data_IF_151072127554
#
_entry.id   IF_151072127554
#
_cell.length_a   1.000
_cell.length_b   1.000
_cell.length_c   1.000
_cell.angle_alpha   90.00
_cell.angle_beta   90.00
_cell.angle_gamma   90.00
#
_symmetry.space_group_name_H-M   'P 1'
#
loop_
_entity.id
_entity.type
_entity.pdbx_description
1 polymer ?
#
# COMPACT_ATOMS: atom_id res chain seq x y z
N UNK A 1 -52.36 20.36 -10.28
CA UNK A 1 -51.70 20.31 -9.11
C UNK A 1 -51.57 18.91 -8.36
N UNK A 2 -50.38 18.11 -9.04
CA UNK A 2 -49.57 17.00 -8.63
C UNK A 2 -48.24 17.07 -8.99
N UNK A 3 -47.42 17.02 -8.12
CA UNK A 3 -46.23 16.42 -8.13
C UNK A 3 -45.14 16.30 -7.52
N UNK A 4 -45.40 15.80 -5.92
CA UNK A 4 -44.68 15.96 -5.02
C UNK A 4 -43.46 14.87 -5.54
N UNK A 5 -42.38 14.65 -5.54
CA UNK A 5 -41.34 13.45 -5.78
C UNK A 5 -40.30 14.13 -5.04
N UNK A 6 -40.70 13.56 -3.44
CA UNK A 6 -40.26 13.48 -2.57
C UNK A 6 -38.99 12.36 -2.80
N UNK A 7 -37.98 12.58 -3.28
CA UNK A 7 -37.17 10.99 -3.27
C UNK A 7 -36.76 11.03 -2.09
N UNK A 8 -36.92 10.17 -1.48
CA UNK A 8 -36.62 9.34 -0.24
C UNK A 8 -34.99 9.12 -0.58
N UNK A 9 -34.53 10.43 -0.43
CA UNK A 9 -32.74 10.11 0.05
C UNK A 9 -32.50 8.98 0.90
N UNK A 10 -32.51 8.07 1.39
CA UNK A 10 -31.69 6.96 1.66
C UNK A 10 -30.83 7.76 2.54
N UNK A 11 -31.07 7.80 4.42
CA UNK A 11 -29.26 7.91 4.88
C UNK A 11 -28.12 7.77 4.68
N UNK A 12 -27.69 8.38 4.36
CA UNK A 12 -26.15 8.23 4.06
C UNK A 12 -25.37 7.21 5.23
N UNK A 13 -25.10 6.06 4.87
CA UNK A 13 -24.18 5.11 5.59
C UNK A 13 -22.70 5.71 6.22
N UNK A 14 -22.60 6.56 7.36
CA UNK A 14 -21.37 6.73 7.88
C UNK A 14 -20.26 6.03 9.00
N UNK A 15 -18.89 5.57 8.40
CA UNK A 15 -18.23 4.58 9.01
C UNK A 15 -17.19 5.44 9.53
N UNK A 16 -16.25 4.95 10.30
CA UNK A 16 -14.99 5.46 11.03
C UNK A 16 -14.15 4.51 11.19
N UNK A 17 -13.14 5.10 10.52
CA UNK A 17 -11.65 3.64 10.65
C UNK A 17 -10.27 4.35 11.10
N UNK A 18 -9.54 4.16 11.81
CA UNK A 18 -8.44 4.03 12.92
C UNK A 18 -7.62 3.27 11.87
N UNK A 19 -5.95 3.90 11.48
CA UNK A 19 -5.06 3.48 10.66
C UNK A 19 -3.87 4.57 11.28
N UNK A 20 -3.00 3.93 11.64
CA UNK A 20 -1.44 4.55 12.14
C UNK A 20 -1.77 5.93 12.83
N UNK A 21 -2.79 5.99 13.52
CA UNK A 21 -3.09 7.21 14.46
C UNK A 21 -4.15 8.17 13.71
N UNK A 22 -4.49 8.15 12.77
CA UNK A 22 -5.27 9.42 12.15
C UNK A 22 -6.38 8.22 11.86
N UNK A 23 -7.68 9.25 12.12
CA UNK A 23 -8.77 8.69 11.39
C UNK A 23 -9.58 8.92 10.08
N UNK A 24 -10.37 7.81 9.36
CA UNK A 24 -11.07 8.13 8.09
C UNK A 24 -12.45 7.75 7.98
N UNK A 25 -13.19 8.97 7.97
CA UNK A 25 -14.49 8.97 7.39
C UNK A 25 -14.66 8.11 6.39
N UNK A 26 -16.17 7.23 6.47
CA UNK A 26 -16.27 7.04 5.01
C UNK A 26 -18.07 7.11 5.01
N UNK A 27 -18.52 7.89 3.95
CA UNK A 27 -19.57 8.17 4.01
C UNK A 27 -20.22 7.44 2.71
N UNK A 28 -21.00 7.05 2.77
CA UNK A 28 -21.66 5.77 1.45
C UNK A 28 -22.97 6.29 1.08
N UNK A 29 -23.45 6.19 -0.37
CA UNK A 29 -25.23 6.48 -0.04
C UNK A 29 -25.71 5.48 -0.21
N UNK A 30 -25.09 4.47 -0.70
CA UNK A 30 -25.89 2.93 -0.44
C UNK A 30 -24.49 1.90 0.71
N UNK A 31 -25.32 1.11 1.42
CA UNK A 31 -24.85 -0.03 1.97
C UNK A 31 -23.79 -1.38 1.55
N UNK A 32 -24.03 -1.42 0.82
CA UNK A 32 -23.33 -2.24 -0.67
C UNK A 32 -21.90 -1.52 -0.36
N UNK A 33 -21.89 -0.23 -0.41
CA UNK A 33 -20.27 0.32 -1.22
C UNK A 33 -20.25 0.65 0.54
N UNK A 34 -20.61 0.93 1.78
CA UNK A 34 -20.21 0.91 3.27
C UNK A 34 -19.54 -0.41 3.48
N UNK A 35 -20.22 -0.93 3.19
CA UNK A 35 -19.95 -2.95 3.28
C UNK A 35 -18.46 -3.20 2.19
N UNK A 36 -18.41 -2.77 1.23
CA UNK A 36 -17.38 -2.74 0.15
C UNK A 36 -15.65 -2.43 0.75
N UNK A 37 -16.03 -0.72 1.72
CA UNK A 37 -14.77 -0.63 2.34
C UNK A 37 -14.96 -1.31 3.38
N UNK A 38 -15.47 -1.64 4.12
CA UNK A 38 -15.57 -2.81 5.60
C UNK A 38 -14.95 -3.86 5.02
N UNK A 39 -14.61 -4.58 3.71
CA UNK A 39 -14.67 -5.86 3.18
C UNK A 39 -12.83 -5.96 2.93
N UNK A 40 -12.60 -4.10 3.01
CA UNK A 40 -10.88 -4.07 1.99
C UNK A 40 -10.61 -3.43 3.41
N UNK A 41 -10.69 -2.58 4.23
CA UNK A 41 -10.16 -2.14 5.15
C UNK A 41 -9.77 -3.25 6.12
N UNK A 42 -10.62 -4.38 6.33
CA UNK A 42 -10.69 -5.44 7.08
C UNK A 42 -9.15 -6.28 6.57
N UNK A 43 -9.10 -5.83 5.38
CA UNK A 43 -7.85 -6.85 4.76
C UNK A 43 -6.87 -6.11 5.20
N UNK A 44 -7.20 -4.42 5.18
CA UNK A 44 -5.62 -3.78 6.28
C UNK A 44 -5.82 -3.34 7.34
N UNK A 45 -4.67 -3.07 8.02
CA UNK A 45 -4.64 -2.45 9.12
C UNK A 45 -5.48 -1.02 9.33
N UNK A 46 -6.63 -0.70 9.04
CA UNK A 46 -7.64 0.12 9.15
C UNK A 46 -8.97 -0.70 9.99
N UNK A 47 -9.13 -0.37 11.39
CA UNK A 47 -9.51 -0.92 12.49
C UNK A 47 -10.83 0.15 12.54
N UNK A 48 -12.17 -0.76 12.82
CA UNK A 48 -13.38 -0.01 13.00
C UNK A 48 -13.13 1.06 14.08
N UNK A 49 -13.82 2.66 14.20
CA UNK A 49 -13.34 3.10 15.22
C UNK A 49 -14.81 3.75 15.63
N UNK A 50 -14.64 4.41 16.44
CA UNK A 50 -15.90 5.36 16.92
C UNK A 50 -16.02 6.43 16.95
N UNK A 51 -17.03 7.40 16.46
CA UNK A 51 -17.36 8.28 15.44
C UNK A 51 -16.28 9.24 15.85
N UNK A 52 -15.94 10.50 15.08
CA UNK A 52 -15.55 11.57 15.76
C UNK A 52 -15.84 13.10 15.20
N UNK A 53 -15.86 13.80 15.89
CA UNK A 53 -16.21 14.93 14.86
C UNK A 53 -15.22 15.55 13.69
N UNK A 54 -13.74 15.45 13.66
CA UNK A 54 -13.14 15.93 12.93
C UNK A 54 -12.05 14.59 12.59
N UNK A 55 -12.68 14.43 11.98
CA UNK A 55 -11.46 12.90 10.86
C UNK A 55 -10.29 13.97 10.06
N UNK A 56 -9.26 12.97 10.09
CA UNK A 56 -7.96 13.70 9.28
C UNK A 56 -8.31 13.71 8.21
N UNK A 57 -9.17 12.60 6.69
CA UNK A 57 -9.68 12.86 5.65
C UNK A 57 -11.31 12.08 5.94
N UNK A 58 -11.72 12.67 5.03
CA UNK A 58 -12.77 11.72 4.23
C UNK A 58 -13.17 11.17 3.14
N UNK A 59 -14.03 10.11 2.65
CA UNK A 59 -14.29 9.90 1.67
C UNK A 59 -15.73 9.52 1.80
N UNK A 60 -16.00 10.00 0.32
CA UNK A 60 -17.58 10.43 0.44
C UNK A 60 -18.03 9.44 -1.37
N UNK A 61 -18.54 8.30 -1.05
CA UNK A 61 -19.08 7.27 -2.05
C UNK A 61 -20.51 7.36 -2.68
N UNK A 62 -20.50 7.59 -4.11
CA UNK A 62 -21.93 7.88 -4.47
C UNK A 62 -22.14 6.62 -5.71
N UNK A 63 -23.14 5.84 -5.81
CA UNK A 63 -23.42 5.05 -6.23
C UNK A 63 -24.41 5.38 -7.38
N UNK A 64 -23.39 6.22 -8.34
CA UNK A 64 -24.24 7.12 -9.54
C UNK A 64 -22.99 7.23 -10.57
N UNK A 65 -23.43 7.56 -11.76
CA UNK A 65 -22.65 8.17 -12.95
C UNK A 65 -21.68 9.00 -12.44
N UNK A 66 -20.54 9.35 -12.46
CA UNK A 66 -19.51 10.60 -12.41
C UNK A 66 -19.92 11.93 -13.05
N UNK A 67 -19.71 12.96 -12.46
CA UNK A 67 -19.79 14.53 -13.10
C UNK A 67 -18.76 14.18 -13.99
N UNK A 68 -19.37 15.18 -15.20
CA UNK A 68 -17.94 15.74 -15.98
C UNK A 68 -16.82 16.24 -15.15
N UNK A 69 -15.58 15.57 -16.26
CA UNK A 69 -14.32 16.49 -15.77
C UNK A 69 -14.06 17.89 -16.19
N UNK A 70 -13.43 18.76 -15.26
CA UNK A 70 -12.85 20.08 -15.45
C UNK A 70 -12.00 19.90 -16.98
N UNK A 71 -12.34 20.93 -17.63
CA UNK A 71 -11.78 21.04 -18.99
C UNK A 71 -10.02 21.40 -18.97
N UNK A 72 -9.47 20.93 -19.39
CA UNK A 72 -7.78 22.22 -19.62
C UNK A 72 -6.86 21.30 -18.59
N UNK A 73 -7.13 19.86 -18.31
CA UNK A 73 -6.63 18.96 -17.29
C UNK A 73 -5.32 18.32 -17.94
N UNK A 74 -4.16 18.69 -17.37
CA UNK A 74 -3.56 17.24 -18.00
C UNK A 74 -3.51 15.89 -17.75
N UNK A 75 -3.32 15.35 -18.42
CA UNK A 75 -3.22 13.74 -18.26
C UNK A 75 -2.14 12.59 -18.95
N UNK A 76 -2.69 11.74 -17.97
CA UNK A 76 -1.91 10.45 -18.08
C UNK A 76 -2.31 9.24 -18.17
N UNK A 77 -1.68 7.96 -18.21
CA UNK A 77 -2.00 7.04 -18.24
C UNK A 77 -1.65 6.16 -16.35
N UNK A 78 -2.49 5.48 -16.02
CA UNK A 78 -2.13 4.24 -14.98
C UNK A 78 -1.78 3.17 -14.88
N UNK A 79 -0.97 2.84 -14.88
CA UNK A 79 -1.14 0.92 -14.33
C UNK A 79 -1.49 0.80 -13.36
N UNK A 80 -2.32 -0.72 -13.56
CA UNK A 80 -2.06 -1.53 -14.67
C UNK A 80 -3.62 -1.10 -15.62
N UNK A 81 -4.26 0.09 -15.57
CA UNK A 81 -4.93 0.54 -15.98
C UNK A 81 -6.06 1.89 -16.02
N UNK A 82 -6.07 3.11 -16.47
CA UNK A 82 -6.99 4.31 -16.02
C UNK A 82 -6.14 5.44 -16.47
N UNK A 83 -6.57 6.68 -16.25
CA UNK A 83 -6.25 7.90 -16.56
C UNK A 83 -6.50 8.75 -15.51
N UNK A 84 -5.18 9.34 -15.08
CA UNK A 84 -5.45 10.48 -14.18
C UNK A 84 -5.20 11.42 -15.16
N UNK A 85 -6.41 12.38 -14.56
CA UNK A 85 -6.84 14.34 -15.11
C UNK A 85 -6.23 14.67 -13.69
N UNK A 86 -5.01 16.04 -13.93
CA UNK A 86 -4.83 16.91 -12.52
C UNK A 86 -4.55 18.23 -13.41
N UNK A 87 -4.75 18.99 -12.46
CA UNK A 87 -3.74 20.58 -12.51
C UNK A 87 -2.89 20.46 -11.14
N UNK A 88 -2.13 19.42 -10.54
CA UNK A 88 -1.30 19.06 -9.34
C UNK A 88 -1.93 19.87 -7.65
N UNK A 89 -3.11 20.23 -7.96
CA UNK A 89 -3.66 20.52 -6.75
C UNK A 89 -4.58 19.29 -6.22
N UNK A 90 -5.59 19.65 -7.17
CA UNK A 90 -6.56 18.71 -7.65
C UNK A 90 -5.98 17.06 -8.80
N UNK A 91 -6.82 16.10 -8.18
CA UNK A 91 -6.70 15.36 -9.41
C UNK A 91 -8.22 14.24 -9.28
N UNK A 92 -8.28 13.55 -10.51
CA UNK A 92 -9.13 12.55 -10.87
C UNK A 92 -8.45 11.44 -11.57
N UNK A 93 -9.07 10.53 -11.27
CA UNK A 93 -8.76 8.85 -11.26
C UNK A 93 -9.75 8.33 -12.34
N UNK A 94 -9.98 8.27 -13.66
CA UNK A 94 -10.80 7.98 -14.14
C UNK A 94 -10.66 6.56 -14.78
N UNK A 95 -11.62 5.68 -14.30
CA UNK A 95 -11.49 3.82 -14.76
C UNK A 95 -13.46 3.51 -15.22
N UNK A 96 -12.88 3.44 -16.26
CA UNK A 96 -14.11 2.95 -17.12
C UNK A 96 -15.22 4.21 -17.04
N UNK A 97 -16.23 4.12 -16.22
CA UNK A 97 -17.37 4.99 -15.69
C UNK A 97 -17.02 5.23 -14.72
N UNK A 98 -16.13 4.80 -13.62
CA UNK A 98 -16.11 5.58 -12.41
C UNK A 98 -14.64 6.36 -12.14
N UNK A 99 -14.58 7.29 -10.87
CA UNK A 99 -14.24 8.20 -10.74
C UNK A 99 -13.77 8.20 -9.50
N UNK A 100 -12.18 8.69 -8.47
CA UNK A 100 -11.77 8.79 -7.77
C UNK A 100 -11.50 10.39 -7.86
N UNK A 101 -11.89 10.94 -7.23
CA UNK A 101 -11.79 13.02 -7.14
C UNK A 101 -11.23 13.29 -6.21
N UNK A 102 -9.95 14.38 -6.00
CA UNK A 102 -9.26 14.44 -4.37
C UNK A 102 -9.06 15.98 -4.49
N UNK A 103 -9.25 16.37 -3.25
CA UNK A 103 -8.99 18.26 -3.04
C UNK A 103 -9.96 19.08 -3.78
N UNK A 104 -11.55 18.06 -4.22
CA UNK A 104 -12.38 18.85 -4.41
C UNK A 104 -13.43 19.32 -3.58
N UNK A 105 -13.27 20.60 -3.05
CA UNK A 105 -13.83 21.08 -1.98
C UNK A 105 -12.70 21.48 -0.53
N UNK A 106 -12.58 20.62 0.62
CA UNK A 106 -11.92 20.44 1.28
C UNK A 106 -10.55 19.80 0.90
N UNK A 107 -9.64 20.54 1.47
CA UNK A 107 -8.24 19.33 0.88
C UNK A 107 -8.19 17.70 1.73
N UNK A 108 -8.85 17.68 2.32
CA UNK A 108 -8.95 16.32 2.42
C UNK A 108 -9.98 15.64 2.87
N UNK A 109 -10.98 16.09 1.46
CA UNK A 109 -11.60 14.96 1.01
C UNK A 109 -11.72 14.50 -0.31
N UNK A 110 -12.36 13.45 -0.74
CA UNK A 110 -11.73 12.48 -1.39
C UNK A 110 -13.45 11.59 -1.78
N UNK A 111 -14.01 11.81 -3.28
CA UNK A 111 -15.00 11.58 -3.77
C UNK A 111 -14.69 10.14 -4.67
N UNK A 112 -15.41 9.76 -3.94
CA UNK A 112 -15.79 8.13 -5.44
C UNK A 112 -17.21 8.05 -6.12
N UNK A 113 -17.43 8.03 -7.45
CA UNK A 113 -18.40 7.74 -7.97
C UNK A 113 -18.29 6.17 -8.88
N UNK A 114 -18.90 5.13 -8.37
CA UNK A 114 -18.95 3.60 -8.79
C UNK A 114 -19.82 3.75 -10.44
N UNK A 115 -19.16 3.62 -11.22
CA UNK A 115 -19.78 3.16 -12.28
C UNK A 115 -21.12 2.35 -12.58
N UNK A 116 -21.91 2.18 -13.38
CA UNK A 116 -22.57 1.00 -13.60
C UNK A 116 -22.56 0.06 -14.89
N UNK A 117 -21.59 0.63 -15.53
CA UNK A 117 -20.96 -0.52 -16.22
C UNK A 117 -20.66 -2.09 -15.26
N UNK A 118 -20.67 -3.28 -16.48
CA UNK A 118 -20.73 -4.35 -15.52
C UNK A 118 -18.84 -4.27 -14.93
N UNK A 119 -18.29 -3.86 -16.58
CA UNK A 119 -16.60 -3.82 -16.23
C UNK A 119 -16.02 -3.39 -14.67
N UNK A 120 -17.40 -1.93 -14.38
CA UNK A 120 -16.58 -0.82 -13.27
C UNK A 120 -17.00 -1.61 -11.91
N UNK A 121 -18.08 -3.60 -12.00
CA UNK A 121 -18.65 -3.55 -10.37
C UNK A 121 -18.03 -4.60 -10.65
N UNK A 122 -17.15 -5.20 -11.11
CA UNK A 122 -16.36 -6.30 -11.02
C UNK A 122 -15.34 -5.91 -9.74
N UNK A 123 -14.77 -7.11 -8.89
CA UNK A 123 -14.33 -7.02 -7.82
C UNK A 123 -13.02 -6.77 -7.99
N UNK A 124 -12.47 -6.70 -8.83
CA UNK A 124 -10.49 -6.42 -9.62
C UNK A 124 -11.35 -4.67 -9.54
N UNK A 125 -11.72 -3.68 -10.08
CA UNK A 125 -12.32 -2.81 -10.39
C UNK A 125 -13.15 -2.14 -9.24
N UNK A 126 -13.28 -2.94 -8.21
CA UNK A 126 -14.09 -2.41 -7.07
C UNK A 126 -13.25 -2.04 -5.98
N UNK A 127 -11.78 -2.62 -5.71
CA UNK A 127 -10.80 -3.04 -5.18
C UNK A 127 -9.95 -1.85 -5.10
N UNK A 128 -9.65 -1.81 -7.01
CA UNK A 128 -9.12 -0.33 -7.27
C UNK A 128 -9.48 0.77 -6.74
N UNK A 129 -10.90 1.16 -7.07
CA UNK A 129 -11.72 2.46 -6.38
C UNK A 129 -11.10 2.65 -4.86
N UNK A 130 -11.45 1.75 -3.99
CA UNK A 130 -11.32 1.73 -2.48
C UNK A 130 -9.67 1.82 -2.77
N UNK A 131 -9.09 1.06 -2.83
CA UNK A 131 -7.59 1.28 -3.01
C UNK A 131 -7.21 2.63 -3.20
N UNK A 132 -7.21 3.45 -4.08
CA UNK A 132 -6.78 4.43 -4.56
C UNK A 132 -7.44 5.45 -3.44
N UNK A 133 -9.16 5.59 -3.19
CA UNK A 133 -9.52 6.15 -2.21
C UNK A 133 -8.93 6.69 -1.08
N UNK A 134 -8.68 5.56 -0.52
CA UNK A 134 -7.58 4.89 0.89
C UNK A 134 -6.51 5.70 0.71
N UNK A 135 -5.63 5.51 -0.06
CA UNK A 135 -4.54 6.06 -0.17
C UNK A 135 -4.74 7.66 -0.55
N UNK A 136 -5.34 7.74 -1.33
CA UNK A 136 -5.78 9.14 -1.49
C UNK A 136 -5.71 10.04 0.26
N UNK A 137 -7.16 9.42 0.81
CA UNK A 137 -6.96 9.92 2.53
C UNK A 137 -6.18 9.75 3.06
N UNK A 138 -5.11 8.51 2.85
CA UNK A 138 -3.84 8.26 3.95
C UNK A 138 -3.09 9.40 3.75
N UNK A 139 -2.67 9.86 2.29
CA UNK A 139 -1.85 10.82 1.62
C UNK A 139 -2.19 12.26 2.07
N UNK A 140 -3.84 12.95 2.51
CA UNK A 140 -3.95 13.96 2.70
C UNK A 140 -3.94 14.38 4.21
N UNK A 141 -3.91 13.03 5.14
CA UNK A 141 -3.23 12.75 6.30
C UNK A 141 -2.08 12.64 6.83
N UNK A 142 -1.06 12.63 5.91
CA UNK A 142 0.41 12.70 5.97
C UNK A 142 0.67 11.52 6.54
N UNK A 143 0.03 10.55 5.69
CA UNK A 143 0.49 8.72 5.71
C UNK A 143 0.77 8.61 4.34
N UNK A 144 1.63 8.47 4.00
CA UNK A 144 2.42 7.51 2.44
C UNK A 144 2.53 6.44 2.32
N UNK A 145 1.78 6.00 1.17
CA UNK A 145 2.03 4.71 0.99
C UNK A 145 3.31 4.31 0.62
N UNK A 146 4.28 3.45 1.22
CA UNK A 146 5.26 2.59 0.22
C UNK A 146 5.23 1.32 -0.32
N UNK A 147 5.28 0.69 -1.24
CA UNK A 147 5.05 -0.37 -2.16
C UNK A 147 6.90 -1.11 -1.83
N UNK A 148 6.86 -1.73 -0.86
CA UNK A 148 7.61 -1.64 -0.53
C UNK A 148 7.26 -3.38 0.92
N UNK A 149 8.41 -4.33 1.11
CA UNK A 149 8.17 -4.81 2.47
C UNK A 149 8.71 -4.71 3.33
N UNK A 150 8.88 -4.85 4.46
CA UNK A 150 9.55 -4.40 5.63
C UNK A 150 9.41 -5.82 6.95
N UNK A 151 11.00 -6.41 7.40
CA UNK A 151 10.90 -7.14 8.37
C UNK A 151 11.68 -6.38 9.57
N UNK A 152 11.78 -6.95 10.64
CA UNK A 152 12.59 -6.45 11.71
C UNK A 152 13.64 -7.46 12.48
N UNK A 153 14.91 -7.16 12.65
CA UNK A 153 16.04 -7.67 12.91
C UNK A 153 15.87 -8.48 14.33
N UNK A 154 15.30 -9.63 14.87
CA UNK A 154 15.42 -10.30 15.93
C UNK A 154 16.15 -8.96 17.07
N UNK A 155 17.71 -8.91 17.02
CA UNK A 155 19.17 -8.92 17.77
C UNK A 155 18.87 -7.30 17.69
N UNK A 156 17.83 -6.58 17.04
CA UNK A 156 18.23 -4.62 17.27
C UNK A 156 16.95 -3.72 16.95
N UNK A 157 15.53 -5.41 16.74
CA UNK A 157 14.41 -4.18 16.77
C UNK A 157 14.53 -3.20 15.60
N UNK A 158 14.94 -3.40 14.52
CA UNK A 158 15.29 -2.20 13.65
C UNK A 158 14.70 -2.81 12.32
N UNK A 159 14.29 -1.94 11.34
CA UNK A 159 13.32 -2.23 10.32
C UNK A 159 14.45 -2.45 9.20
N UNK A 160 14.43 -3.19 7.91
CA UNK A 160 14.75 -3.63 7.18
C UNK A 160 13.89 -3.06 5.95
N UNK A 161 13.67 -2.71 4.86
CA UNK A 161 12.55 -2.23 3.95
C UNK A 161 13.50 -3.02 2.50
N UNK A 162 12.65 -3.76 1.89
CA UNK A 162 13.11 -4.24 0.65
C UNK A 162 12.10 -3.47 -0.26
N UNK A 163 12.86 -2.29 -1.31
CA UNK A 163 12.06 -1.62 -2.18
C UNK A 163 12.47 -2.02 -3.42
N UNK A 164 11.57 -2.41 -4.75
CA UNK A 164 11.95 -2.67 -5.54
C UNK A 164 10.73 -3.02 -6.88
N UNK A 165 10.51 -3.47 -7.88
CA UNK A 165 9.55 -3.44 -9.03
C UNK A 165 8.83 -4.90 -8.53
N UNK A 166 8.00 -5.60 -9.05
CA UNK A 166 7.19 -6.62 -8.53
C UNK A 166 8.32 -7.86 -9.56
N UNK A 167 8.47 -8.72 -8.98
CA UNK A 167 9.16 -9.65 -8.92
C UNK A 167 11.02 -9.63 -8.71
N UNK A 168 11.21 -8.41 -7.67
CA UNK A 168 12.82 -7.71 -7.59
C UNK A 168 12.85 -9.20 -6.54
N UNK A 169 11.92 -9.85 -5.87
CA UNK A 169 12.17 -10.69 -4.40
C UNK A 169 11.59 -9.95 -3.23
N UNK A 170 10.83 -9.30 -3.42
CA UNK A 170 10.58 -8.73 -1.71
C UNK A 170 9.88 -9.34 -1.16
N UNK A 171 9.10 -9.96 -1.49
CA UNK A 171 8.02 -11.42 -0.43
C UNK A 171 8.55 -12.19 -0.39
N UNK A 172 9.43 -12.61 -1.08
CA UNK A 172 10.26 -13.89 -0.93
C UNK A 172 11.61 -13.75 -0.20
N UNK A 173 12.06 -12.76 0.11
CA UNK A 173 13.07 -12.72 1.29
C UNK A 173 12.30 -12.63 2.21
N UNK A 174 11.28 -11.73 2.43
CA UNK A 174 10.51 -11.62 3.53
C UNK A 174 9.75 -12.88 3.77
N UNK A 175 9.32 -13.61 3.28
CA UNK A 175 9.15 -14.90 3.74
C UNK A 175 9.84 -15.92 4.28
N UNK A 176 11.21 -15.91 3.48
CA UNK A 176 12.56 -16.22 4.59
C UNK A 176 12.99 -15.40 5.39
N UNK A 177 12.82 -14.73 5.38
CA UNK A 177 13.49 -13.89 7.00
C UNK A 177 12.65 -14.32 8.01
N UNK A 178 10.73 -14.31 7.54
CA UNK A 178 10.25 -14.30 8.66
C UNK A 178 9.99 -15.82 9.16
N UNK A 179 10.54 -17.28 8.14
CA UNK A 179 10.69 -18.42 8.60
C UNK A 179 12.01 -18.31 9.75
N UNK A 180 13.02 -17.44 8.92
CA UNK A 180 14.46 -17.57 9.77
C UNK A 180 14.07 -17.02 11.33
N UNK A 181 12.83 -16.67 12.14
CA UNK A 181 12.49 -15.76 13.09
C UNK A 181 12.40 -13.98 13.09
N UNK A 182 12.39 -13.86 12.00
CA UNK A 182 12.88 -11.95 12.08
C UNK A 182 11.31 -11.63 11.86
N UNK A 183 10.72 -10.78 12.96
CA UNK A 183 9.65 -9.82 12.65
C UNK A 183 9.58 -9.41 11.55
N UNK A 184 8.51 -8.96 10.68
CA UNK A 184 7.55 -8.59 9.47
C UNK A 184 6.30 -7.50 10.29
N UNK A 185 5.95 -6.93 8.98
CA UNK A 185 5.22 -5.46 8.94
C UNK A 185 4.36 -6.10 7.92
N UNK A 186 4.77 -5.98 6.53
CA UNK A 186 3.92 -6.33 4.96
C UNK A 186 5.39 -6.89 4.34
N UNK A 187 4.40 -7.59 3.70
CA UNK A 187 5.39 -8.16 2.03
C UNK A 187 5.64 -7.21 0.98
N UNK A 188 4.50 -6.65 0.58
CA UNK A 188 4.58 -5.47 -0.63
C UNK A 188 3.70 -3.90 -0.46
N UNK A 189 3.10 -3.82 0.75
CA UNK A 189 2.42 -2.41 1.41
C UNK A 189 2.75 -1.56 2.50
N UNK A 190 3.26 -0.62 3.07
CA UNK A 190 3.35 -0.26 4.20
C UNK A 190 2.79 1.42 3.84
N UNK A 191 2.48 1.77 5.07
CA UNK A 191 2.90 3.35 5.36
C UNK A 191 3.73 4.35 6.07
N UNK A 192 4.10 5.04 5.73
CA UNK A 192 5.76 5.84 5.70
C UNK A 192 4.75 6.90 6.48
N UNK A 193 5.67 7.43 7.41
CA UNK A 193 5.09 8.46 7.95
C UNK A 193 6.25 9.54 8.88
N UNK A 194 6.04 10.55 8.63
CA UNK A 194 7.37 11.31 9.67
C UNK A 194 6.92 11.17 11.22
N UNK A 195 7.30 10.59 12.25
CA UNK A 195 8.07 10.97 13.74
C UNK A 195 8.88 11.56 14.16
N UNK A 196 8.80 12.55 14.33
CA UNK A 196 9.92 14.01 15.08
C UNK A 196 11.16 13.59 13.71
N UNK A 197 12.30 13.21 14.39
CA UNK A 197 13.70 12.92 13.46
C UNK A 197 13.95 11.60 12.36
N UNK A 198 12.64 10.87 12.68
CA UNK A 198 12.84 9.63 12.54
C UNK A 198 11.49 9.26 11.15
N UNK A 199 11.85 8.57 10.53
CA UNK A 199 10.82 7.74 9.63
C UNK A 199 10.46 6.52 10.09
N UNK A 200 9.09 6.47 10.33
CA UNK A 200 8.49 4.98 10.97
C UNK A 200 7.67 4.47 9.96
N UNK A 201 7.78 3.50 9.62
CA UNK A 201 6.73 2.87 8.76
C UNK A 201 5.42 1.98 9.56
N UNK A 202 4.45 2.15 8.85
CA UNK A 202 3.53 0.92 9.54
C UNK A 202 2.79 0.06 8.71
N UNK A 203 2.28 -1.18 8.84
CA UNK A 203 1.58 -2.12 8.36
C UNK A 203 0.52 -1.50 7.23
N UNK A 204 0.42 -1.86 6.22
CA UNK A 204 -0.52 -1.91 5.62
C UNK A 204 -1.67 -2.87 5.07
N UNK A 205 -1.27 -3.77 4.38
CA UNK A 205 -1.87 -4.93 4.18
C UNK A 205 -1.57 -6.44 5.31
N UNK A 206 -2.46 -6.91 5.43
CA UNK A 206 -2.68 -8.32 6.47
C UNK A 206 -1.68 -9.01 5.79
N UNK A 207 -2.14 -10.04 5.12
CA UNK A 207 -2.26 -10.89 4.06
C UNK A 207 -0.82 -10.88 2.76
N UNK A 208 -0.46 -11.38 3.01
CA UNK A 208 1.06 -11.56 2.12
C UNK A 208 0.68 -12.03 0.81
N UNK A 209 1.54 -11.74 -0.38
CA UNK A 209 0.89 -12.04 -1.17
C UNK A 209 2.25 -12.41 -2.10
N UNK A 210 2.18 -14.04 -2.35
CA UNK A 210 3.39 -14.67 -2.86
C UNK A 210 3.19 -15.20 -4.17
N UNK A 211 4.44 -15.40 -5.26
CA UNK A 211 4.26 -15.98 -6.13
C UNK A 211 4.43 -17.54 -6.22
N UNK A 212 4.45 -18.55 -7.49
CA UNK A 212 4.61 -19.62 -7.25
C UNK A 212 6.08 -20.15 -6.36
N UNK A 213 7.17 -19.38 -7.57
CA UNK A 213 8.69 -19.13 -7.28
C UNK A 213 8.85 -19.05 -5.74
N UNK A 214 8.02 -18.24 -5.31
CA UNK A 214 8.04 -17.54 -3.97
C UNK A 214 7.95 -18.95 -2.99
N UNK A 215 6.86 -20.32 -3.13
CA UNK A 215 6.87 -21.10 -2.86
C UNK A 215 7.51 -22.42 -2.60
N UNK A 216 7.93 -22.47 -4.39
CA UNK A 216 9.23 -23.36 -4.78
C UNK A 216 10.21 -23.08 -3.71
N UNK A 217 10.40 -21.68 -3.53
CA UNK A 217 11.96 -21.17 -2.81
C UNK A 217 11.61 -21.72 -1.42
N UNK A 218 10.80 -22.91 -0.88
CA UNK A 218 10.75 -23.65 0.11
C UNK A 218 10.83 -23.31 1.53
N UNK A 219 10.68 -21.57 1.77
CA UNK A 219 10.16 -20.82 3.20
C UNK A 219 8.77 -21.30 3.65
N UNK A 220 8.16 -21.93 2.38
CA UNK A 220 6.26 -22.21 2.59
C UNK A 220 6.29 -23.50 2.69
N UNK A 221 6.98 -24.19 2.11
CA UNK A 221 6.52 -26.06 2.51
C UNK A 221 6.03 -26.41 3.58
N UNK A 222 4.93 -26.98 2.64
CA UNK A 222 4.06 -27.59 4.45
C UNK A 222 2.97 -26.90 4.35
N UNK A 223 2.62 -25.80 4.25
CA UNK A 223 1.54 -24.40 4.10
C UNK A 223 1.01 -24.46 2.89
N UNK A 224 0.69 -25.24 1.96
CA UNK A 224 0.08 -25.37 0.42
C UNK A 224 -0.93 -25.02 0.72
N UNK A 225 -2.08 -25.63 1.95
CA UNK A 225 -3.41 -25.38 2.10
C UNK A 225 -3.83 -23.98 2.36
N UNK A 226 -2.53 -23.58 2.77
CA UNK A 226 -3.05 -21.89 3.12
C UNK A 226 -2.51 -20.82 2.03
N UNK A 227 -2.01 -21.38 1.33
CA UNK A 227 -2.50 -20.90 -0.18
C UNK A 227 -2.84 -20.46 -1.57
N UNK A 228 -4.39 -20.78 -1.02
CA UNK A 228 -5.33 -20.86 -2.09
C UNK A 228 -6.31 -19.71 -2.30
N UNK A 229 -6.04 -18.69 -2.08
CA UNK A 229 -6.74 -17.64 -2.21
C UNK A 229 -5.98 -16.52 -3.63
N UNK A 230 -6.65 -16.52 -4.81
CA UNK A 230 -5.74 -15.41 -5.60
C UNK A 230 -5.72 -14.01 -5.14
N UNK A 231 -4.87 -13.50 -5.87
CA UNK A 231 -4.44 -12.13 -5.08
C UNK A 231 -5.17 -10.60 -5.99
N UNK A 232 -6.22 -10.35 -5.49
CA UNK A 232 -7.14 -9.01 -6.91
C UNK A 232 -6.59 -8.65 -7.38
N UNK A 233 -5.18 -8.14 -7.50
CA UNK A 233 -4.51 -7.26 -8.16
C UNK A 233 -3.89 -8.04 -9.34
N UNK A 234 -3.58 -8.99 -9.17
CA UNK A 234 -2.22 -10.44 -9.67
C UNK A 234 -2.93 -11.74 -9.60
N UNK A 235 -3.80 -12.50 -10.60
CA UNK A 235 -3.98 -13.61 -10.79
C UNK A 235 -3.07 -14.73 -10.27
N UNK A 236 -1.84 -14.71 -10.70
CA UNK A 236 -0.79 -15.52 -10.42
C UNK A 236 0.08 -15.67 -9.05
N UNK A 237 -0.60 -14.27 -8.49
CA UNK A 237 0.03 -14.83 -6.59
C UNK A 237 -1.19 -15.22 -6.19
N UNK A 238 -0.44 -15.92 -4.51
CA UNK A 238 -1.44 -16.62 -3.89
C UNK A 238 -1.57 -15.54 -2.54
N UNK A 239 -2.39 -15.48 -1.80
CA UNK A 239 -2.61 -14.51 -0.38
C UNK A 239 -2.82 -15.84 0.36
N UNK A 240 -2.18 -15.13 1.58
CA UNK A 240 -2.47 -16.00 2.98
C UNK A 240 -2.02 -15.33 3.92
N UNK A 241 -2.55 -15.47 5.47
CA UNK A 241 -2.19 -14.91 6.89
C UNK A 241 -1.38 -15.37 6.91
N UNK A 242 -0.41 -13.95 7.25
CA UNK A 242 1.52 -14.71 7.50
C UNK A 242 1.29 -14.64 8.98
N UNK A 243 0.04 -14.81 9.95
CA UNK A 243 -0.15 -15.04 11.08
C UNK A 243 -0.53 -16.83 11.14
N UNK A 244 -0.85 -17.38 10.21
CA UNK A 244 -1.22 -18.96 10.13
C UNK A 244 0.50 -19.93 10.02
N UNK A 245 1.47 -18.95 9.25
CA UNK A 245 2.42 -19.39 9.54
C UNK A 245 3.56 -19.18 10.33
N UNK A 246 3.73 -18.01 10.58
CA UNK A 246 4.54 -16.94 11.35
C UNK A 246 4.09 -16.06 12.64
N UNK A 247 3.28 -16.83 13.45
CA UNK A 247 2.73 -16.70 14.39
C UNK A 247 3.65 -15.40 15.42
N UNK A 248 4.56 -15.31 15.97
CA UNK A 248 5.72 -14.48 16.55
C UNK A 248 6.26 -13.69 15.72
N UNK A 249 6.10 -13.78 14.61
CA UNK A 249 6.33 -12.52 14.02
C UNK A 249 6.38 -10.92 13.39
N UNK A 250 4.71 -11.20 13.91
CA UNK A 250 3.85 -9.84 13.46
C UNK A 250 4.38 -8.32 14.19
N UNK A 251 4.46 -7.49 13.46
CA UNK A 251 5.19 -5.99 14.36
C UNK A 251 3.89 -4.84 13.66
N UNK A 252 3.34 -4.16 13.85
CA UNK A 252 2.47 -3.16 13.35
C UNK A 252 3.33 -1.65 13.14
N UNK A 253 4.22 -1.84 13.62
CA UNK A 253 5.02 -0.97 13.03
C UNK A 253 6.95 -0.62 12.88
N UNK A 254 7.54 -0.30 12.56
CA UNK A 254 8.89 -0.37 13.09
C UNK A 254 9.81 1.33 12.66
N UNK A 255 10.96 1.74 12.91
CA UNK A 255 12.04 2.48 12.79
C UNK A 255 12.76 1.76 11.76
N UNK A 256 12.85 1.62 10.13
CA UNK A 256 14.09 1.35 9.84
C UNK A 256 15.17 1.72 9.58
N UNK A 257 16.17 1.02 9.74
CA UNK A 257 17.39 1.37 10.01
C UNK A 257 18.30 1.08 8.62
N UNK A 258 17.80 0.18 7.58
CA UNK A 258 18.00 -0.20 6.24
C UNK A 258 17.35 -0.12 4.96
N UNK A 259 17.64 -0.33 4.03
CA UNK A 259 16.94 0.32 2.72
C UNK A 259 17.70 -0.67 1.52
N UNK A 260 17.15 -1.68 1.52
CA UNK A 260 17.54 -2.71 -0.41
C UNK A 260 16.71 -2.76 -1.15
N UNK A 261 17.53 -2.24 -2.21
CA UNK A 261 17.02 -2.72 -3.53
C UNK A 261 17.50 -3.96 -4.24
N UNK A 262 16.53 -4.99 -4.31
CA UNK A 262 16.37 -6.33 -4.60
C UNK A 262 16.56 -6.26 -5.90
N UNK A 263 17.01 -7.09 -6.83
CA UNK A 263 17.36 -8.16 -8.37
C UNK A 263 17.26 -9.26 -7.87
N UNK A 264 16.36 -10.15 -8.70
CA UNK A 264 16.78 -11.55 -8.23
C UNK A 264 17.77 -12.12 -9.57
N UNK A 265 18.55 -12.26 -9.41
CA UNK A 265 19.68 -12.94 -10.72
C UNK A 265 19.82 -14.75 -10.35
N UNK A 266 20.63 -15.29 -11.79
CA UNK A 266 20.23 -16.88 -11.88
C UNK A 266 22.01 -16.99 -11.65
N UNK A 267 22.67 -16.56 -10.70
CA UNK A 267 23.90 -16.63 -10.40
C UNK A 267 23.66 -17.34 -8.91
N UNK A 268 24.35 -18.00 -8.42
CA UNK A 268 24.60 -18.25 -7.14
C UNK A 268 24.85 -17.59 -5.74
N UNK A 269 26.04 -16.94 -5.98
CA UNK A 269 26.51 -16.04 -5.12
C UNK A 269 26.13 -14.51 -5.08
N UNK A 270 24.94 -14.32 -3.97
CA UNK A 270 24.28 -12.93 -3.92
C UNK A 270 25.72 -12.02 -3.44
N UNK A 271 25.59 -10.51 -3.73
CA UNK A 271 26.58 -9.26 -3.65
C UNK A 271 25.44 -8.61 -3.36
N UNK A 272 25.99 -7.70 -2.45
CA UNK A 272 25.48 -6.21 -2.08
C UNK A 272 26.39 -5.39 -2.00
N UNK A 273 26.02 -3.76 -2.73
CA UNK A 273 26.60 -3.03 -2.72
C UNK A 273 25.91 -1.51 -2.09
N UNK A 274 26.84 -0.78 -1.30
CA UNK A 274 26.42 0.19 -0.51
C UNK A 274 26.20 1.23 -1.36
N UNK A 275 25.07 2.12 -1.30
CA UNK A 275 24.10 3.54 -2.01
C UNK A 275 24.78 4.33 -1.32
N UNK A 276 25.09 5.77 -1.82
CA UNK A 276 25.21 7.22 -1.39
C UNK A 276 23.46 7.67 -1.05
N UNK A 277 23.33 8.33 -0.19
CA UNK A 277 21.96 8.99 0.29
C UNK A 277 21.37 9.30 -0.68
N UNK A 278 22.01 10.54 -2.17
CA UNK A 278 21.21 10.92 -3.40
C UNK A 278 20.49 9.58 -4.25
N UNK A 279 21.71 8.59 -4.66
CA UNK A 279 21.35 7.43 -5.27
C UNK A 279 20.45 6.57 -4.38
N UNK A 280 19.81 6.57 -3.21
CA UNK A 280 18.78 6.00 -2.26
C UNK A 280 17.90 6.98 -2.95
N UNK A 281 17.39 8.42 -2.13
CA UNK A 281 16.72 9.21 -2.78
C UNK A 281 15.89 8.90 -3.99
N UNK A 282 17.09 8.94 -5.02
CA UNK A 282 16.60 8.93 -6.67
C UNK A 282 15.48 7.64 -6.45
N UNK A 283 16.01 6.03 -6.05
CA UNK A 283 15.34 4.88 -6.10
C UNK A 283 13.70 5.80 -5.51
N UNK A 284 14.03 5.81 -3.86
CA UNK A 284 13.06 6.07 -3.64
C UNK A 284 11.62 7.16 -4.43
N UNK A 285 12.31 8.06 -4.71
CA UNK A 285 11.35 8.41 -5.32
C UNK A 285 10.50 8.22 -6.55
N UNK A 286 11.49 7.09 -7.35
CA UNK A 286 10.76 6.60 -8.65
C UNK A 286 9.62 5.71 -7.92
N UNK A 287 10.15 4.81 -7.01
CA UNK A 287 9.06 3.82 -6.37
C UNK A 287 7.83 4.57 -5.92
N UNK A 288 7.72 5.92 -5.63
CA UNK A 288 7.06 6.55 -5.27
C UNK A 288 6.41 7.93 -6.42
N UNK A 289 5.50 7.52 -6.91
CA UNK A 289 5.06 8.61 -8.25
C UNK A 289 4.31 9.73 -7.65
N UNK A 290 3.24 9.36 -6.73
CA UNK A 290 2.07 10.30 -6.18
C UNK A 290 3.01 11.28 -5.37
N UNK A 291 4.64 11.00 -4.73
CA UNK A 291 5.50 12.15 -4.31
C UNK A 291 5.39 13.23 -5.39
N UNK A 292 5.52 13.31 -6.71
CA UNK A 292 5.46 13.91 -7.78
C UNK A 292 4.28 14.92 -8.73
N UNK A 293 3.37 13.97 -8.39
CA UNK A 293 1.76 13.88 -8.57
C UNK A 293 0.91 14.54 -8.25
N UNK A 294 1.07 14.39 -6.54
CA UNK A 294 0.24 15.30 -5.74
C UNK A 294 1.03 16.45 -4.98
N UNK A 295 0.44 17.54 -5.92
CA UNK A 295 1.82 18.79 -5.64
C UNK A 295 1.50 19.00 -3.49
N UNK A 296 0.17 19.25 -3.67
CA UNK A 296 -0.70 19.35 -2.07
C UNK A 296 -0.12 18.88 -1.12
N UNK A 297 0.69 17.30 -1.74
CA UNK A 297 1.14 16.26 -0.93
C UNK A 297 2.21 16.33 -0.72
N UNK A 298 2.97 16.67 -1.62
CA UNK A 298 4.39 16.38 -2.59
C UNK A 298 5.84 16.82 -1.66
N UNK A 299 5.47 18.25 -0.82
CA UNK A 299 6.45 18.67 0.30
C UNK A 299 6.98 18.04 1.55
N UNK A 300 5.99 17.27 2.19
CA UNK A 300 6.04 16.48 3.09
C UNK A 300 6.14 14.96 2.53
N UNK A 301 5.22 14.43 1.76
CA UNK A 301 6.23 13.47 1.42
C UNK A 301 7.25 13.14 0.65
N UNK A 302 7.69 14.01 0.32
CA UNK A 302 9.03 13.92 -0.30
C UNK A 302 10.08 14.21 0.98
N UNK A 303 9.66 15.53 1.91
CA UNK A 303 10.03 15.51 3.34
C UNK A 303 10.37 14.20 4.25
N UNK A 304 9.23 13.14 3.91
CA UNK A 304 9.55 11.57 4.75
C UNK A 304 10.28 10.97 3.95
N UNK A 305 10.38 10.63 2.69
CA UNK A 305 11.45 10.04 1.63
C UNK A 305 12.53 10.66 2.13
N UNK A 306 13.07 11.79 2.24
CA UNK A 306 14.42 12.19 2.63
C UNK A 306 14.72 11.70 4.11
N UNK A 307 14.04 12.14 4.83
CA UNK A 307 14.31 11.34 6.56
C UNK A 307 14.84 10.25 6.30
N UNK A 308 14.10 9.37 5.91
CA UNK A 308 14.11 7.46 5.81
C UNK A 308 15.51 7.23 5.01
N UNK A 309 15.73 8.52 3.79
CA UNK A 309 17.18 8.02 3.21
C UNK A 309 18.44 8.60 3.88
N UNK A 310 17.89 9.57 4.67
CA UNK A 310 18.94 10.08 5.74
C UNK A 310 19.09 9.27 7.01
N UNK A 311 18.19 8.20 7.43
CA UNK A 311 18.53 7.67 8.90
C UNK A 311 19.05 6.19 8.41
N UNK A 312 18.97 6.04 7.06
CA UNK A 312 19.19 4.18 6.82
C UNK A 312 20.25 4.39 6.08
N UNK A 313 21.09 2.93 6.01
CA UNK A 313 21.53 2.65 5.30
C UNK A 313 21.25 2.08 4.05
N UNK A 314 21.83 2.59 2.82
CA UNK A 314 21.22 2.01 1.44
C UNK A 314 21.77 1.34 0.51
N UNK A 315 21.71 -0.27 0.27
CA UNK A 315 21.92 -0.86 -0.88
C UNK A 315 21.00 -1.73 -2.06
N UNK A 316 22.08 -2.04 -2.77
CA UNK A 316 21.36 -2.35 -3.86
C UNK A 316 21.87 -4.06 -3.82
N UNK A 317 20.61 -5.00 -3.90
CA UNK A 317 20.93 -6.74 -3.75
C UNK A 317 21.03 -7.38 -4.88
N UNK A 318 21.91 -7.48 -5.69
CA UNK A 318 21.89 -8.62 -6.48
C UNK A 318 21.53 -10.21 -5.50
N UNK A 319 20.62 -10.21 -5.60
CA UNK A 319 20.03 -11.52 -4.71
C UNK A 319 20.46 -13.12 -5.74
N UNK A 320 21.50 -13.25 -5.38
CA UNK A 320 21.63 -15.11 -6.13
C UNK A 320 20.84 -16.36 -5.25
N UNK A 321 21.10 -17.24 -5.53
CA UNK A 321 20.55 -18.28 -5.45
C UNK A 321 20.48 -19.09 -4.14
N UNK A 322 21.95 -18.92 -3.64
CA UNK A 322 21.75 -19.23 -2.48
C UNK A 322 20.96 -17.84 -1.25
N UNK A 323 20.29 -17.24 -1.51
CA UNK A 323 18.93 -16.58 -0.64
C UNK A 323 17.83 -16.88 -0.99
N UNK A 324 17.81 -18.06 -1.83
CA UNK A 324 15.96 -18.76 -1.61
C UNK A 324 16.51 -20.26 -1.25
N UNK A 325 15.89 -20.85 -0.36
CA UNK A 325 15.79 -22.46 -0.30
C UNK A 325 16.86 -22.24 1.32
N UNK A 326 17.32 -21.12 1.68
CA UNK A 326 18.01 -21.60 3.10
C UNK A 326 17.30 -20.09 4.03
N UNK A 327 16.63 -20.11 4.12
CA UNK A 327 16.14 -19.41 5.24
C UNK A 327 17.20 -18.43 6.62
N UNK A 328 17.97 -19.46 6.80
CA UNK A 328 19.09 -18.95 7.71
C UNK A 328 20.45 -18.26 7.18
N UNK A 329 20.80 -19.37 6.11
CA UNK A 329 21.83 -18.34 4.86
C UNK A 329 21.29 -17.23 4.68
N UNK A 330 19.80 -16.59 4.23
CA UNK A 330 18.89 -15.20 4.15
C UNK A 330 19.04 -14.40 5.32
N UNK A 331 18.80 -14.92 6.47
CA UNK A 331 18.95 -14.54 7.73
C UNK A 331 20.28 -13.42 8.06
N UNK A 332 21.46 -14.34 7.23
CA UNK A 332 23.03 -14.17 7.84
C UNK A 332 22.98 -12.79 7.41
N UNK A 333 22.98 -13.36 5.86
CA UNK A 333 23.10 -12.30 4.72
C UNK A 333 22.57 -10.83 4.87
N UNK A 334 21.29 -10.72 5.37
CA UNK A 334 20.86 -9.62 5.37
C UNK A 334 21.51 -8.73 6.90
N UNK A 335 20.78 -9.71 8.11
CA UNK A 335 22.08 -9.05 9.30
C UNK A 335 23.29 -8.94 8.94
N UNK A 336 24.42 -9.30 8.19
CA UNK A 336 25.46 -8.55 7.94
C UNK A 336 26.43 -7.33 7.36
N UNK A 337 24.53 -6.75 7.08
CA UNK A 337 24.28 -5.42 5.78
C UNK A 337 23.60 -4.10 6.93
N UNK A 338 23.37 -4.93 8.60
CA UNK A 338 23.05 -3.86 9.16
C UNK A 338 23.98 -3.41 10.33
#
# INVERSE_FOLDING_TARGET
>A
MVSTLETSARPATVSFYAVAGRAICVEADEAWAAELFDLHFAGWHFKRSEATANPSASIRVFDTPPPELPRGLESFELTPGGRCHTDGLTYHLAYDDSLVSVGCGAASSIKVWIGRRESSRREAALARLVFNAAMAAARRCGLYELHAACVVAPARGTGVLFLGPSGAGKSTLTAQLASAGWGYLSDDSLLLYESGERAEVHALRRAFSVTEQTVSAGSLAGFEDSLNVPAPFDPWKRRFDPLEIFPEGYAETCTPSAIIFPSVTNVRASRAEGLGQREAMALLIRMCPWAGYDRAAARAHLGALSRLAKSCRAFRLHAGTDLFGDAARTARFVAALL
#
